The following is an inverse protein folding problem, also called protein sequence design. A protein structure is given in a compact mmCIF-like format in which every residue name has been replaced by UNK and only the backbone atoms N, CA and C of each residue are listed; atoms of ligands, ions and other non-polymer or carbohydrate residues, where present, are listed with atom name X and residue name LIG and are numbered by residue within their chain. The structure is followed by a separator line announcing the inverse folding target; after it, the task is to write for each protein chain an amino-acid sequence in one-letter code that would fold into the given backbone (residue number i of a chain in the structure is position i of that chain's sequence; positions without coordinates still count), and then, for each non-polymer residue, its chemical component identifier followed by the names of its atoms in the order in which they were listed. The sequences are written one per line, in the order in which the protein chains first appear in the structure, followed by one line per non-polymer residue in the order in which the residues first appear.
data_IF_640053860792
#
_entry.id   IF_640053860792
#
_cell.length_a   1.000
_cell.length_b   1.000
_cell.length_c   1.000
_cell.angle_alpha   90.00
_cell.angle_beta   90.00
_cell.angle_gamma   90.00
#
_symmetry.space_group_name_H-M   'P 1'
#
loop_
_entity.id
_entity.type
_entity.pdbx_description
1 polymer ?
#
# COMPACT_ATOMS: atom_id res chain seq x y z
N UNK A 1 19.88 -26.45 33.75
CA UNK A 1 20.75 -25.38 33.55
C UNK A 1 20.73 -25.28 32.16
N UNK A 2 20.50 -24.22 31.90
CA UNK A 2 20.43 -23.99 30.32
C UNK A 2 21.22 -23.48 29.77
N UNK A 3 21.90 -23.70 28.67
CA UNK A 3 22.27 -22.89 27.52
C UNK A 3 22.18 -22.49 26.10
N UNK A 4 21.98 -21.12 25.79
CA UNK A 4 21.27 -20.88 24.59
C UNK A 4 22.16 -20.44 23.94
N UNK A 5 21.74 -19.87 22.48
CA UNK A 5 21.93 -18.48 21.38
C UNK A 5 23.21 -19.47 20.84
N UNK A 6 22.38 -19.31 18.97
CA UNK A 6 21.87 -18.46 18.31
C UNK A 6 21.00 -19.16 17.16
N UNK A 7 19.94 -19.15 17.83
CA UNK A 7 18.48 -18.96 16.76
C UNK A 7 18.45 -17.34 16.13
N UNK A 8 18.03 -16.98 15.34
CA UNK A 8 17.88 -16.10 14.56
C UNK A 8 18.65 -14.86 13.83
N UNK A 9 19.31 -15.46 12.95
CA UNK A 9 18.79 -14.06 11.89
C UNK A 9 19.00 -14.65 10.38
N UNK A 10 18.18 -15.24 10.08
CA UNK A 10 18.18 -15.39 8.63
C UNK A 10 17.23 -14.40 7.76
N UNK A 11 18.29 -13.62 7.36
CA UNK A 11 17.85 -12.15 6.01
C UNK A 11 16.57 -12.71 5.58
N UNK A 12 15.22 -12.12 6.14
CA UNK A 12 14.17 -12.26 5.13
C UNK A 12 14.36 -12.30 3.50
N UNK A 13 15.35 -12.93 3.03
CA UNK A 13 15.40 -12.69 1.47
C UNK A 13 15.91 -14.26 1.39
N UNK A 14 15.22 -14.67 1.72
CA UNK A 14 14.62 -16.02 0.78
C UNK A 14 13.45 -15.81 0.06
N UNK A 15 13.94 -14.62 -1.03
CA UNK A 15 14.64 -15.62 -2.46
C UNK A 15 14.51 -14.38 -3.43
N UNK A 16 15.01 -13.02 -4.22
CA UNK A 16 15.33 -13.29 -5.59
C UNK A 16 17.00 -13.15 -5.70
N UNK A 17 17.72 -13.35 -6.95
CA UNK A 17 16.76 -13.61 -7.98
C UNK A 17 16.66 -15.62 -8.30
N UNK A 18 15.67 -15.50 -8.95
CA UNK A 18 14.89 -17.14 -8.95
C UNK A 18 13.80 -17.09 -8.12
N UNK A 19 12.86 -15.89 -7.97
CA UNK A 19 12.04 -15.65 -7.10
C UNK A 19 11.40 -17.19 -7.17
N UNK A 20 10.67 -17.99 -5.73
CA UNK A 20 10.06 -19.26 -6.16
C UNK A 20 8.61 -18.28 -6.68
N UNK A 21 7.47 -18.81 -7.79
CA UNK A 21 6.53 -18.57 -8.34
C UNK A 21 5.89 -17.44 -6.91
N UNK A 22 6.07 -18.38 -5.74
CA UNK A 22 5.34 -17.85 -4.56
C UNK A 22 5.44 -16.34 -4.00
N UNK A 23 6.21 -15.42 -3.91
CA UNK A 23 6.00 -14.14 -3.50
C UNK A 23 5.41 -13.41 -4.23
N UNK A 24 6.26 -13.14 -5.56
CA UNK A 24 5.37 -12.66 -6.83
C UNK A 24 4.30 -12.58 -6.57
N UNK A 25 3.72 -13.67 -6.95
CA UNK A 25 2.42 -14.88 -6.86
C UNK A 25 1.56 -14.34 -5.68
N UNK A 26 2.07 -14.54 -4.49
CA UNK A 26 1.26 -13.95 -3.26
C UNK A 26 0.91 -12.25 -3.08
N UNK A 27 1.89 -11.87 -3.63
CA UNK A 27 1.94 -10.48 -3.95
C UNK A 27 0.40 -10.21 -4.90
N UNK A 28 1.03 -10.46 -6.07
CA UNK A 28 0.00 -10.59 -7.42
C UNK A 28 -1.38 -10.91 -6.86
N UNK A 29 -1.54 -11.77 -6.25
CA UNK A 29 -3.37 -12.77 -5.30
C UNK A 29 -3.59 -11.45 -4.43
N UNK A 30 -2.83 -10.74 -3.63
CA UNK A 30 -3.39 -9.88 -2.55
C UNK A 30 -3.42 -7.95 -3.40
N UNK A 31 -3.09 -8.05 -4.24
CA UNK A 31 -3.63 -7.16 -5.25
C UNK A 31 -4.89 -7.20 -6.16
N UNK A 32 -5.45 -8.41 -6.11
CA UNK A 32 -6.83 -8.40 -6.14
C UNK A 32 -7.61 -8.26 -5.31
N UNK A 33 -6.80 -8.25 -4.26
CA UNK A 33 -8.23 -8.20 -3.33
C UNK A 33 -8.71 -6.16 -2.98
N UNK A 34 -7.69 -5.46 -3.59
CA UNK A 34 -7.68 -3.70 -3.38
C UNK A 34 -7.34 -3.34 -4.76
N UNK A 35 -8.31 -3.75 -5.77
CA UNK A 35 -7.91 -3.53 -7.33
C UNK A 35 -7.73 -1.72 -7.49
N UNK A 36 -8.20 -1.06 -6.45
CA UNK A 36 -7.71 0.30 -6.61
C UNK A 36 -6.55 0.49 -6.10
N UNK A 37 -5.59 -0.12 -5.53
CA UNK A 37 -4.38 0.13 -5.38
C UNK A 37 -3.46 -0.35 -6.44
N UNK A 38 -4.24 -0.82 -7.27
CA UNK A 38 -3.27 -1.87 -8.38
C UNK A 38 -1.89 -0.81 -8.68
N UNK A 39 -2.23 0.28 -9.57
CA UNK A 39 -1.29 0.90 -9.78
C UNK A 39 0.08 1.45 -8.42
N UNK A 40 -0.34 1.62 -7.06
CA UNK A 40 0.79 2.08 -6.37
C UNK A 40 1.24 0.61 -5.87
N UNK A 41 0.74 -0.48 -6.18
CA UNK A 41 1.53 -1.67 -5.83
C UNK A 41 2.22 -2.36 -6.43
N UNK A 42 1.84 -2.65 -7.93
CA UNK A 42 2.97 -2.23 -9.35
C UNK A 42 4.11 -1.71 -9.08
N UNK A 43 3.74 -0.63 -9.07
CA UNK A 43 5.04 0.62 -8.85
C UNK A 43 5.52 0.50 -8.17
N UNK A 44 5.35 0.06 -6.94
CA UNK A 44 6.27 -0.23 -5.66
C UNK A 44 7.08 -1.21 -5.91
N UNK A 45 6.04 -2.91 -5.79
CA UNK A 45 7.09 -3.44 -6.08
C UNK A 45 8.07 -3.65 -7.53
N UNK A 46 7.99 -3.08 -8.40
CA UNK A 46 8.92 -2.74 -9.51
C UNK A 46 10.21 -2.68 -8.90
N UNK A 47 10.14 -1.11 -8.03
CA UNK A 47 11.06 -0.58 -7.64
C UNK A 47 12.14 -1.44 -6.08
N UNK A 48 11.28 -2.11 -5.47
CA UNK A 48 11.52 -3.39 -4.09
C UNK A 48 12.26 -4.42 -5.15
N UNK A 49 11.96 -4.82 -6.33
CA UNK A 49 12.64 -5.84 -7.48
C UNK A 49 13.66 -5.11 -8.17
N UNK A 50 13.86 -4.11 -8.68
CA UNK A 50 14.58 -3.45 -8.96
C UNK A 50 16.34 -3.17 -8.04
N UNK A 51 15.78 -2.63 -6.81
CA UNK A 51 16.88 -2.58 -5.53
C UNK A 51 17.22 -3.66 -4.98
N UNK A 52 16.84 -5.09 -5.01
CA UNK A 52 16.65 -5.95 -4.21
C UNK A 52 18.19 -6.62 -4.31
N UNK A 53 18.72 -6.97 -5.73
CA UNK A 53 20.28 -7.51 -5.28
C UNK A 53 21.04 -6.27 -4.99
N UNK A 54 20.96 -5.57 -5.19
CA UNK A 54 21.99 -4.37 -4.95
C UNK A 54 22.07 -3.79 -3.23
N UNK A 55 20.67 -3.93 -3.06
CA UNK A 55 20.49 -4.05 -1.32
C UNK A 55 21.07 -4.82 -0.39
N UNK A 56 21.19 -6.61 -1.53
CA UNK A 56 21.66 -7.58 -0.49
C UNK A 56 22.95 -7.48 -0.54
N UNK A 57 24.02 -6.74 -1.21
CA UNK A 57 25.28 -6.92 -1.54
C UNK A 57 25.82 -5.42 -0.55
N UNK A 58 24.94 -4.63 -0.37
CA UNK A 58 25.13 -3.50 1.10
C UNK A 58 24.97 -3.76 2.45
N UNK A 59 25.57 -2.88 3.52
CA UNK A 59 25.46 -3.13 5.26
C UNK A 59 24.04 -3.72 5.61
N UNK A 60 24.22 -3.92 6.71
CA UNK A 60 22.98 -4.39 7.08
C UNK A 60 22.25 -3.43 7.67
N UNK A 61 22.53 -1.98 7.99
CA UNK A 61 21.74 -0.98 7.67
C UNK A 61 20.59 -0.88 6.63
N UNK A 62 21.12 -0.89 6.00
CA UNK A 62 20.28 -0.71 4.51
C UNK A 62 19.06 -1.85 4.12
N UNK A 63 19.59 -3.26 4.51
CA UNK A 63 19.14 -4.46 4.96
C UNK A 63 18.05 -4.56 5.92
N UNK A 64 18.05 -3.72 6.65
CA UNK A 64 16.86 -3.30 7.78
C UNK A 64 16.05 -2.61 7.33
N UNK A 65 16.27 -1.81 6.70
CA UNK A 65 15.18 -0.33 5.90
C UNK A 65 14.50 -0.68 4.81
N UNK A 66 15.74 -1.81 4.14
CA UNK A 66 14.13 -2.42 3.08
C UNK A 66 13.67 -3.45 3.13
N UNK A 67 13.77 -4.32 4.45
CA UNK A 67 13.04 -5.06 4.57
C UNK A 67 11.53 -4.66 5.77
N UNK A 68 12.28 -3.48 6.63
CA UNK A 68 11.03 -2.61 6.87
C UNK A 68 9.83 -2.30 6.13
N UNK A 69 10.07 -1.73 5.04
CA UNK A 69 9.65 -1.33 3.87
C UNK A 69 9.00 -2.59 3.11
N UNK A 70 9.20 -3.49 3.06
CA UNK A 70 8.77 -4.79 2.83
C UNK A 70 7.35 -5.45 3.61
N UNK A 71 8.20 -5.28 5.03
CA UNK A 71 7.01 -5.56 6.00
C UNK A 71 5.47 -4.45 6.01
N UNK A 72 5.87 -3.29 6.07
CA UNK A 72 4.80 -2.64 5.91
C UNK A 72 3.98 -2.62 4.50
N UNK A 73 4.71 -2.75 3.52
CA UNK A 73 4.15 -3.48 1.89
C UNK A 73 2.95 -4.44 2.67
N UNK A 74 3.65 -5.50 2.95
CA UNK A 74 2.84 -6.63 2.96
C UNK A 74 1.48 -6.68 3.78
N UNK A 75 1.83 -5.64 5.03
CA UNK A 75 0.67 -5.21 5.84
C UNK A 75 -0.53 -4.22 5.01
N UNK A 76 0.15 -3.03 4.20
CA UNK A 76 -1.38 -2.30 3.57
C UNK A 76 -1.67 -3.38 2.70
N UNK A 77 -1.38 -4.68 1.96
CA UNK A 77 -2.11 -5.45 1.36
C UNK A 77 -2.98 -6.36 2.24
N UNK A 78 -3.49 -6.24 3.68
CA UNK A 78 -3.96 -7.19 4.64
C UNK A 78 -5.56 -6.64 3.61
N UNK A 79 -6.98 -7.61 3.55
CA UNK A 79 -7.98 -6.95 2.85
C UNK A 79 -8.83 -6.24 4.03
N UNK A 80 -9.14 -5.12 3.53
CA UNK A 80 -10.07 -4.60 4.31
C UNK A 80 -11.47 -4.28 3.50
N UNK A 81 -12.54 -3.85 4.71
CA UNK A 81 -13.71 -4.02 4.14
C UNK A 81 -13.73 -2.72 3.10
N UNK A 82 -14.99 -2.56 2.13
CA UNK A 82 -14.53 -1.08 0.75
C UNK A 82 -15.05 -0.13 2.03
N UNK A 83 -15.75 0.26 3.02
CA UNK A 83 -16.34 1.42 3.95
C UNK A 83 -15.01 1.79 4.26
N UNK A 84 -13.95 0.92 5.50
CA UNK A 84 -12.86 1.36 5.39
C UNK A 84 -11.71 1.46 4.48
N UNK A 85 -11.59 1.06 3.14
CA UNK A 85 -10.72 1.80 2.16
C UNK A 85 -11.09 3.00 1.26
N UNK A 86 -12.44 3.14 1.71
CA UNK A 86 -13.06 4.35 0.63
C UNK A 86 -12.64 5.80 2.08
N UNK A 87 -12.85 5.50 3.27
CA UNK A 87 -12.23 6.65 4.39
C UNK A 87 -10.85 6.55 4.32
N UNK A 88 -10.29 5.27 4.12
CA UNK A 88 -8.71 5.39 4.38
C UNK A 88 -7.83 6.11 3.02
N UNK A 89 -8.67 5.97 1.75
CA UNK A 89 -7.75 6.36 0.37
C UNK A 89 -6.64 7.52 0.44
N UNK A 90 -6.99 8.42 1.37
CA UNK A 90 -5.77 9.57 1.32
C UNK A 90 -4.89 8.90 2.37
N UNK A 91 -4.84 8.43 3.13
CA UNK A 91 -4.19 7.77 4.12
C UNK A 91 -3.28 6.95 3.64
N UNK A 92 -4.12 5.46 2.61
CA UNK A 92 -3.23 4.06 1.49
C UNK A 92 -2.26 5.28 0.85
N UNK A 93 -2.85 6.53 -0.28
CA UNK A 93 -1.94 7.21 -0.83
C UNK A 93 -1.24 7.61 -0.76
N UNK A 94 -1.05 8.26 0.77
CA UNK A 94 0.13 8.57 1.51
C UNK A 94 1.23 7.84 1.97
N UNK A 95 0.86 6.54 2.37
CA UNK A 95 1.65 5.33 3.00
C UNK A 95 2.70 4.89 1.46
N UNK A 96 2.15 4.73 0.52
CA UNK A 96 2.83 4.29 -0.44
C UNK A 96 3.45 5.49 -0.82
N UNK A 97 3.13 6.46 -1.26
CA UNK A 97 4.00 7.98 -1.17
C UNK A 97 5.25 7.79 0.02
N UNK A 98 5.06 7.43 1.09
CA UNK A 98 6.03 7.59 2.41
C UNK A 98 7.28 5.90 2.25
N UNK A 99 6.47 5.02 1.80
CA UNK A 99 7.46 4.18 1.16
C UNK A 99 8.16 4.10 0.25
N UNK A 100 7.96 5.05 -0.95
CA UNK A 100 8.43 5.30 -2.18
C UNK A 100 9.70 6.04 -1.88
N UNK A 101 9.13 6.73 -0.76
CA UNK A 101 10.55 8.17 -0.48
C UNK A 101 11.33 7.58 0.62
N UNK A 102 10.81 6.89 1.45
CA UNK A 102 12.06 5.91 1.98
C UNK A 102 13.07 4.93 1.31
N UNK A 103 12.14 4.38 -0.05
CA UNK A 103 12.89 3.68 -0.82
C UNK A 103 14.18 4.28 -0.92
N UNK A 104 13.71 5.59 -2.06
CA UNK A 104 14.99 7.01 -2.68
C UNK A 104 15.79 7.09 -1.57
N UNK A 105 15.82 6.83 0.01
CA UNK A 105 16.89 7.23 0.59
C UNK A 105 18.07 5.97 1.01
N UNK A 106 17.30 4.94 0.37
CA UNK A 106 18.55 3.83 0.25
C UNK A 106 19.76 4.28 -0.57
N UNK A 107 20.94 4.50 0.12
CA UNK A 107 22.10 4.92 -1.40
C UNK A 107 22.72 4.24 -2.44
N UNK A 108 21.72 2.80 -2.55
CA UNK A 108 22.26 1.39 -3.55
C UNK A 108 21.38 2.08 -4.84
N UNK A 109 21.48 3.15 -5.00
CA UNK A 109 21.23 3.77 -6.42
C UNK A 109 22.41 4.24 -7.16
N UNK A 110 23.52 3.75 -6.47
CA UNK A 110 25.26 4.07 -7.31
C UNK A 110 24.74 3.16 -8.10
N UNK A 111 25.12 2.94 -9.36
CA UNK A 111 25.44 2.08 -10.42
C UNK A 111 23.96 1.04 -11.02
N UNK A 112 22.80 1.79 -10.77
CA UNK A 112 21.32 1.53 -11.71
C UNK A 112 21.16 2.19 -12.06
N UNK A 113 21.69 2.18 -13.59
CA UNK A 113 21.52 3.03 -14.68
C UNK A 113 19.88 2.92 -15.23
N UNK A 114 19.14 1.90 -14.88
CA UNK A 114 17.29 1.99 -14.97
C UNK A 114 16.69 2.23 -13.70
N UNK A 115 17.60 2.50 -12.62
CA UNK A 115 16.84 3.18 -11.30
C UNK A 115 15.63 4.24 -11.80
N UNK A 116 14.99 4.02 -12.21
CA UNK A 116 13.67 5.53 -12.59
C UNK A 116 13.32 6.19 -11.18
N UNK A 117 14.17 7.50 -12.14
CA UNK A 117 14.31 8.46 -10.56
C UNK A 117 13.02 9.01 -10.01
N UNK A 118 13.16 9.88 -9.30
CA UNK A 118 12.30 9.96 -8.36
C UNK A 118 10.89 11.07 -9.18
N UNK A 119 10.86 11.03 -10.67
CA UNK A 119 10.02 11.22 -11.56
C UNK A 119 9.30 10.51 -11.83
N UNK A 120 9.72 9.32 -12.20
CA UNK A 120 8.69 7.77 -12.59
C UNK A 120 7.84 7.30 -11.67
N UNK A 121 8.23 6.97 -10.66
CA UNK A 121 7.58 6.32 -9.26
C UNK A 121 6.36 7.70 -8.83
N UNK A 122 6.64 8.84 -8.82
CA UNK A 122 5.99 10.03 -8.45
C UNK A 122 4.62 10.12 -9.75
N UNK A 123 5.10 9.95 -10.69
CA UNK A 123 3.78 10.33 -11.67
C UNK A 123 3.32 8.73 -11.95
N UNK A 124 3.72 7.33 -11.46
CA UNK A 124 2.75 6.49 -10.98
C UNK A 124 2.13 6.32 -9.71
N UNK A 125 2.20 7.25 -9.26
CA UNK A 125 1.66 7.62 -7.86
C UNK A 125 0.53 8.22 -8.03
N UNK A 126 0.87 9.89 -8.79
CA UNK A 126 -0.42 10.66 -9.26
C UNK A 126 -1.49 9.52 -9.97
N UNK A 127 -0.79 9.09 -11.06
CA UNK A 127 -1.78 8.13 -11.42
C UNK A 127 -2.49 7.21 -10.67
N UNK A 128 -2.31 6.61 -10.02
CA UNK A 128 -2.61 5.70 -8.71
C UNK A 128 -3.62 6.66 -8.00
N UNK A 129 -3.34 7.69 -7.75
CA UNK A 129 -4.48 8.43 -7.09
C UNK A 129 -5.68 8.81 -7.91
N UNK A 130 -5.43 8.89 -8.99
CA UNK A 130 -6.57 9.11 -9.83
C UNK A 130 -7.37 7.80 -10.17
N UNK A 131 -6.72 6.73 -10.44
CA UNK A 131 -7.48 5.67 -10.66
C UNK A 131 -7.93 4.54 -9.32
N UNK A 132 -7.37 4.69 -7.79
CA UNK A 132 -7.98 4.63 -6.75
C UNK A 132 -9.19 4.93 -6.51
N UNK A 133 -9.54 6.46 -6.42
CA UNK A 133 -11.13 7.14 -6.57
C UNK A 133 -11.71 6.81 -7.72
N UNK A 134 -11.34 6.11 -8.75
CA UNK A 134 -12.17 5.82 -10.02
C UNK A 134 -12.62 4.44 -9.21
N UNK A 135 -12.08 3.35 -9.53
CA UNK A 135 -12.00 1.97 -8.92
C UNK A 135 -13.15 2.10 -7.32
N UNK A 136 -12.80 2.82 -6.59
CA UNK A 136 -13.21 2.69 -5.28
C UNK A 136 -14.94 3.52 -5.56
N UNK A 137 -14.99 4.55 -6.73
CA UNK A 137 -16.73 4.98 -7.10
C UNK A 137 -17.36 4.06 -7.79
N UNK A 138 -16.33 3.20 -8.67
CA UNK A 138 -17.40 1.99 -9.26
C UNK A 138 -17.52 0.69 -8.33
N UNK A 139 -16.71 0.57 -7.50
CA UNK A 139 -17.04 -0.33 -6.54
C UNK A 139 -18.15 -0.10 -5.42
N UNK A 140 -18.53 0.78 -4.98
CA UNK A 140 -19.20 1.54 -4.07
C UNK A 140 -20.47 1.27 -5.21
N UNK A 141 -20.65 1.78 -6.14
CA UNK A 141 -22.00 2.04 -7.15
C UNK A 141 -22.88 0.52 -7.32
N UNK A 142 -21.63 -0.75 -7.62
CA UNK A 142 -22.05 -2.05 -7.92
C UNK A 142 -22.05 -2.71 -6.64
N UNK A 143 -22.19 -2.42 -5.37
CA UNK A 143 -22.22 -3.05 -4.02
C UNK A 143 -23.71 -2.05 -3.07
N UNK A 144 -24.43 -3.12 -2.54
CA UNK A 144 -25.37 -3.11 -2.01
C UNK A 144 -24.91 -2.35 -0.40
N UNK A 145 -26.19 -1.41 -0.48
CA UNK A 145 -25.43 -1.06 1.43
C UNK A 145 -25.73 -1.96 2.23
N UNK A 146 -26.70 -3.29 2.05
CA UNK A 146 -26.40 -4.43 3.16
C UNK A 146 -25.08 -5.22 2.94
N UNK A 147 -25.00 -5.49 1.73
CA UNK A 147 -23.47 -6.11 1.68
C UNK A 147 -22.31 -5.22 2.69
N UNK A 148 -21.98 -4.05 2.25
CA UNK A 148 -21.67 -2.60 2.35
C UNK A 148 -21.37 -2.87 4.06
N UNK A 149 -22.52 -2.98 4.58
CA UNK A 149 -22.76 -3.02 6.24
C UNK A 149 -22.06 -4.99 6.54
N UNK A 150 -22.47 -5.68 6.05
CA UNK A 150 -22.38 -6.83 6.29
C UNK A 150 -20.97 -7.31 6.55
N UNK A 151 -19.84 -6.76 5.35
CA UNK A 151 -18.33 -6.61 5.22
C UNK A 151 -17.90 -6.52 6.47
N UNK A 152 -18.46 -5.42 7.30
CA UNK A 152 -17.90 -5.04 8.19
C UNK A 152 -17.98 -5.69 9.65
N UNK A 153 -19.32 -6.67 9.86
CA UNK A 153 -19.58 -7.29 10.72
C UNK A 153 -19.61 -6.77 12.04
N UNK A 154 -19.66 -4.92 12.20
CA UNK A 154 -19.51 -4.45 13.24
C UNK A 154 -20.12 -3.30 13.25
N UNK A 155 -21.64 -2.63 13.80
CA UNK A 155 -22.57 -1.91 13.68
C UNK A 155 -21.87 -0.62 14.25
N UNK A 156 -20.98 -0.52 15.23
CA UNK A 156 -20.23 0.67 15.68
C UNK A 156 -18.98 0.62 14.62
N UNK A 157 -18.64 0.55 14.15
CA UNK A 157 -17.79 0.28 13.43
C UNK A 157 -18.02 1.10 12.31
N UNK A 158 -19.32 0.53 11.40
CA UNK A 158 -19.22 1.21 10.38
C UNK A 158 -20.30 2.77 10.71
N UNK A 159 -20.45 3.01 12.15
CA UNK A 159 -21.31 4.07 12.74
C UNK A 159 -20.23 5.34 12.41
N UNK A 160 -18.92 4.43 12.91
CA UNK A 160 -17.72 5.46 13.23
C UNK A 160 -17.08 5.49 12.04
N UNK A 161 -17.30 5.11 11.02
CA UNK A 161 -16.40 5.09 9.84
C UNK A 161 -17.02 6.45 8.77
N UNK A 162 -18.95 6.46 8.83
CA UNK A 162 -19.65 7.18 8.47
C UNK A 162 -19.35 8.92 9.28
N UNK A 163 -18.94 8.60 10.30
CA UNK A 163 -18.99 9.83 11.17
C UNK A 163 -17.50 10.44 10.71
N UNK A 164 -16.51 9.70 10.48
CA UNK A 164 -15.34 9.87 9.76
C UNK A 164 -14.95 10.42 8.42
N UNK A 165 -15.81 10.04 7.66
CA UNK A 165 -16.46 10.83 6.24
C UNK A 165 -16.83 11.79 6.25
N UNK A 166 -18.28 11.85 7.13
CA UNK A 166 -18.50 12.98 7.14
C UNK A 166 -17.69 14.64 8.09
N UNK A 167 -16.89 13.99 8.84
CA UNK A 167 -15.93 14.66 8.97
C UNK A 167 -15.16 15.17 8.02
N UNK A 168 -14.54 14.27 7.37
CA UNK A 168 -13.61 14.81 6.39
C UNK A 168 -14.02 15.90 5.68
N UNK A 169 -14.93 15.05 4.91
CA UNK A 169 -15.98 16.15 3.99
C UNK A 169 -16.24 17.77 4.10
N UNK A 170 -16.60 18.19 5.74
CA UNK A 170 -16.98 19.19 6.16
C UNK A 170 -15.69 19.67 6.64
N UNK A 171 -14.25 19.26 6.58
CA UNK A 171 -13.19 20.34 7.07
C UNK A 171 -13.04 20.87 5.64
N UNK A 172 -13.12 22.65 5.54
CA UNK A 172 -13.37 23.43 4.42
C UNK A 172 -11.48 23.53 3.73
N UNK A 173 -10.68 23.16 4.20
CA UNK A 173 -9.48 23.46 3.50
C UNK A 173 -9.24 22.37 2.38
N UNK A 174 -10.29 21.53 2.17
CA UNK A 174 -10.02 20.53 1.48
C UNK A 174 -10.61 19.72 0.36
N UNK A 175 -11.57 21.22 -0.35
CA UNK A 175 -12.92 20.91 -0.89
C UNK A 175 -12.71 20.64 -2.17
N UNK A 176 -11.61 19.91 -2.81
CA UNK A 176 -11.51 19.32 -4.12
C UNK A 176 -10.51 18.00 -4.30
N UNK A 177 -11.01 17.25 -3.77
CA UNK A 177 -10.62 16.03 -3.87
C UNK A 177 -11.85 15.01 -4.60
N UNK A 178 -11.67 14.08 -5.85
CA UNK A 178 -12.40 13.28 -6.01
C UNK A 178 -12.64 12.16 -4.78
N UNK A 179 -11.94 11.94 -4.15
CA UNK A 179 -12.24 11.14 -2.58
C UNK A 179 -13.05 11.46 -1.80
N UNK A 180 -13.45 12.62 -1.55
CA UNK A 180 -14.24 13.46 -0.70
C UNK A 180 -15.45 13.60 -1.13
N UNK A 181 -15.82 13.40 -2.61
CA UNK A 181 -16.62 13.37 -3.40
C UNK A 181 -17.19 12.67 -3.11
N UNK A 182 -16.69 11.22 -3.18
CA UNK A 182 -17.25 9.58 -3.05
C UNK A 182 -17.27 9.32 -1.14
N UNK A 183 -16.47 10.06 -0.72
CA UNK A 183 -16.69 9.68 0.66
C UNK A 183 -18.19 10.34 1.33
N UNK A 184 -18.37 11.50 0.57
CA UNK A 184 -20.05 12.74 0.81
C UNK A 184 -21.04 11.67 0.48
N UNK A 185 -20.74 11.43 -0.94
CA UNK A 185 -22.06 10.21 -2.08
C UNK A 185 -22.04 9.09 -0.66
N UNK A 186 -20.80 8.60 0.13
CA UNK A 186 -21.18 7.52 0.79
C UNK A 186 -22.41 7.50 1.86
N UNK A 187 -22.15 8.76 2.39
CA UNK A 187 -23.29 9.29 3.96
C UNK A 187 -24.18 9.52 3.25
N UNK A 188 -24.68 10.22 2.15
CA UNK A 188 -25.89 10.68 1.89
C UNK A 188 -26.43 9.56 1.53
#
# INVERSE_FOLDING_TARGET
MENAASTFASFPVMTMPGSPPGLSTELTRRFRLDPECDDFCRSLLARLSDSHDAVATHDDKWKDKYCTILKSFITLLQPRPLLQRIVGGESIASWFRSLNNTLDTIPVRIGLENFAGEDHWLQAWKRGCEEQTRVLARLLTNTNSKVLVGEMNDAHMVQSILITMRINSNIESNKTGRLLELQQRTCD
#
